data_IF_536064141535
#
_entry.id   IF_536064141535
#
_cell.length_a   1.000
_cell.length_b   1.000
_cell.length_c   1.000
_cell.angle_alpha   90.00
_cell.angle_beta   90.00
_cell.angle_gamma   90.00
#
_symmetry.space_group_name_H-M   'P 1'
#
loop_
_entity.id
_entity.type
_entity.pdbx_description
1 polymer ?
#
# COMPACT_ATOMS: atom_id res chain seq x y z
N UNK A 1 -8.08 13.30 -10.01
CA UNK A 1 -7.60 12.32 -10.50
C UNK A 1 -5.59 12.40 -10.22
N UNK A 2 -4.99 13.58 -10.49
CA UNK A 2 -3.61 14.33 -10.16
C UNK A 2 -3.18 13.78 -8.40
N UNK A 3 -4.11 14.20 -8.01
CA UNK A 3 -3.84 14.27 -6.27
C UNK A 3 -3.11 13.00 -5.57
N UNK A 4 -3.96 12.18 -6.19
CA UNK A 4 -3.78 11.01 -5.85
C UNK A 4 -2.99 10.01 -6.36
N UNK A 5 -2.08 9.97 -7.49
CA UNK A 5 -1.63 9.54 -8.25
C UNK A 5 -0.05 10.30 -7.41
N UNK A 6 0.31 11.24 -7.16
CA UNK A 6 1.12 12.39 -6.94
C UNK A 6 1.53 11.88 -5.57
N UNK A 7 0.35 11.66 -4.51
CA UNK A 7 0.55 11.21 -3.26
C UNK A 7 0.99 9.51 -3.20
N UNK A 8 0.52 8.66 -4.30
CA UNK A 8 0.86 7.24 -4.34
C UNK A 8 2.37 7.41 -4.90
N UNK A 9 2.92 8.48 -5.53
CA UNK A 9 4.26 8.31 -6.36
C UNK A 9 5.00 8.64 -5.29
N UNK A 10 4.75 9.76 -4.09
CA UNK A 10 5.54 9.81 -3.13
C UNK A 10 5.79 9.24 -1.99
N UNK A 11 4.77 7.82 -1.85
CA UNK A 11 4.67 7.38 -1.17
C UNK A 11 6.00 5.79 -1.11
N UNK A 12 6.88 5.74 -0.06
CA UNK A 12 7.43 4.61 0.23
C UNK A 12 7.51 3.56 -0.64
N UNK A 13 8.24 2.98 -1.87
CA UNK A 13 8.32 2.41 -2.63
C UNK A 13 7.56 0.91 -1.98
N UNK A 14 8.35 0.20 -1.23
CA UNK A 14 8.02 -0.99 -0.53
C UNK A 14 6.43 -1.21 0.07
N UNK A 15 6.06 0.26 0.23
CA UNK A 15 4.68 -0.02 0.95
C UNK A 15 3.49 0.42 -0.41
N UNK A 16 3.92 1.32 -1.33
CA UNK A 16 3.69 1.48 -2.17
C UNK A 16 2.94 0.48 -3.25
N UNK A 17 3.78 -1.06 -3.35
CA UNK A 17 3.65 -1.99 -4.13
C UNK A 17 2.55 -2.42 -3.22
N UNK A 18 3.09 -2.77 -2.12
CA UNK A 18 1.98 -3.68 -1.52
C UNK A 18 0.50 -3.34 -1.46
N UNK A 19 0.13 -1.90 -1.45
CA UNK A 19 -0.80 -1.18 -1.50
C UNK A 19 -1.79 -1.48 -3.06
N UNK A 20 -0.50 -0.98 -4.06
CA UNK A 20 -1.31 -1.43 -5.11
C UNK A 20 -1.56 -3.01 -5.74
N UNK A 21 -0.87 -3.99 -5.23
CA UNK A 21 -1.16 -5.19 -5.38
C UNK A 21 -2.62 -5.39 -5.03
N UNK A 22 -2.63 -5.05 -3.90
CA UNK A 22 -3.72 -5.15 -2.89
C UNK A 22 -5.24 -4.47 -3.49
N UNK A 23 -5.30 -3.33 -3.46
CA UNK A 23 -6.29 -2.36 -4.42
C UNK A 23 -6.23 -2.15 -6.24
N UNK A 24 -5.28 -2.55 -6.74
CA UNK A 24 -5.49 -2.49 -8.26
C UNK A 24 -5.59 -3.86 -8.74
N UNK A 25 -4.64 -4.90 -8.23
CA UNK A 25 -4.84 -6.37 -8.25
C UNK A 25 -5.62 -7.48 -7.64
N UNK A 26 -6.51 -6.38 -6.78
CA UNK A 26 -7.38 -7.03 -5.75
C UNK A 26 -6.48 -8.47 -5.07
N UNK A 27 -5.27 -8.61 -4.93
CA UNK A 27 -4.90 -9.74 -4.08
C UNK A 27 -4.58 -9.65 -2.64
N UNK A 28 -4.93 -11.19 -2.15
CA UNK A 28 -5.21 -11.05 -0.64
C UNK A 28 -3.61 -11.10 -0.29
N UNK A 29 -3.54 -10.66 1.01
CA UNK A 29 -1.99 -10.35 1.70
C UNK A 29 -1.17 -11.68 1.84
N UNK A 30 -1.83 -12.67 2.03
CA UNK A 30 -1.13 -13.96 1.70
C UNK A 30 -0.67 -13.94 0.18
N UNK A 31 -1.21 -13.69 -0.82
CA UNK A 31 -0.67 -13.76 -2.00
C UNK A 31 0.63 -13.02 -2.42
N UNK A 32 0.28 -11.74 -1.92
CA UNK A 32 1.11 -10.88 -2.03
C UNK A 32 2.66 -11.12 -0.89
N UNK A 33 2.22 -11.78 0.32
CA UNK A 33 3.31 -12.39 1.17
C UNK A 33 4.03 -13.50 0.40
N UNK A 34 3.64 -14.26 -0.38
CA UNK A 34 4.43 -15.56 -1.16
C UNK A 34 4.77 -14.73 -2.36
N UNK A 35 4.29 -13.65 -2.88
CA UNK A 35 5.10 -13.09 -4.38
C UNK A 35 5.99 -12.18 -3.87
N UNK A 36 6.31 -11.77 -2.91
CA UNK A 36 7.28 -10.50 -2.45
C UNK A 36 8.42 -11.59 -1.68
N UNK A 37 7.87 -12.81 -1.35
CA UNK A 37 9.05 -14.14 -0.58
C UNK A 37 8.88 -13.20 0.91
N UNK A 38 7.88 -12.75 1.25
CA UNK A 38 7.59 -11.81 2.74
C UNK A 38 6.66 -12.39 3.77
N UNK A 39 6.63 -12.37 5.25
CA UNK A 39 5.61 -12.88 6.12
C UNK A 39 4.01 -11.84 5.63
N UNK A 40 3.20 -12.82 5.75
CA UNK A 40 2.10 -11.66 5.61
C UNK A 40 1.97 -10.45 6.88
N UNK A 41 2.67 -10.92 8.21
CA UNK A 41 3.07 -9.40 9.62
C UNK A 41 3.46 -8.21 8.57
N UNK A 42 5.03 -8.79 7.38
CA UNK A 42 5.36 -7.91 6.94
C UNK A 42 4.74 -6.84 5.61
N UNK A 43 3.49 -7.39 5.36
CA UNK A 43 2.18 -7.25 4.14
C UNK A 43 1.59 -6.28 5.27
N UNK A 44 1.30 -6.84 6.26
CA UNK A 44 0.59 -5.87 6.86
C UNK A 44 0.87 -4.75 7.49
N UNK A 45 2.16 -4.32 7.58
CA UNK A 45 2.85 -3.30 8.35
C UNK A 45 3.62 -2.58 7.11
N UNK A 46 3.53 -3.17 6.00
CA UNK A 46 3.90 -2.20 4.45
C UNK A 46 2.55 -1.32 4.24
N UNK A 47 1.40 -2.53 4.37
CA UNK A 47 0.49 -1.42 4.41
C UNK A 47 -0.60 -0.90 5.17
N UNK A 48 -0.20 -0.65 6.37
CA UNK A 48 -0.16 0.15 7.72
C UNK A 48 0.58 1.71 7.48
N UNK A 49 1.63 1.50 6.80
CA UNK A 49 2.43 2.77 6.42
C UNK A 49 1.46 3.37 5.38
N UNK A 50 1.66 2.60 4.37
CA UNK A 50 0.66 3.25 3.16
C UNK A 50 -0.95 3.57 3.43
N UNK A 51 -1.56 3.44 4.21
CA UNK A 51 -2.50 3.72 4.60
C UNK A 51 -2.47 5.10 5.34
N UNK A 52 -1.46 4.84 6.22
CA UNK A 52 -1.30 6.10 7.18
C UNK A 52 -0.92 7.25 6.40
N UNK A 53 -0.09 6.94 5.70
CA UNK A 53 0.80 7.82 4.75
C UNK A 53 -0.47 8.65 3.71
N UNK A 54 -1.23 7.82 3.21
CA UNK A 54 -2.55 8.41 2.43
C UNK A 54 -3.07 9.24 3.16
N UNK A 55 -3.68 8.99 4.58
CA UNK A 55 -4.42 9.71 5.46
C UNK A 55 -3.46 10.96 5.87
N UNK A 56 -2.10 11.23 6.30
CA UNK A 56 -1.48 12.51 6.53
C UNK A 56 -1.59 13.04 5.10
N UNK A 57 -1.63 12.19 3.73
CA UNK A 57 -1.04 13.66 2.67
C UNK A 57 -2.73 14.17 1.95
N UNK A 58 -3.78 12.79 2.30
CA UNK A 58 -5.45 13.55 1.70
C UNK A 58 -6.05 14.17 2.62
N UNK A 59 -5.97 13.82 4.14
CA UNK A 59 -6.75 14.39 4.95
C UNK A 59 -8.14 13.82 5.43
N UNK A 60 -8.48 12.38 4.40
CA UNK A 60 -9.70 12.19 4.15
C UNK A 60 -9.37 10.42 5.22
N UNK A 61 -10.29 10.09 6.41
CA UNK A 61 -10.62 8.53 6.67
C UNK A 61 -11.05 8.08 5.18
N UNK A 62 -10.08 7.40 4.45
CA UNK A 62 -10.74 6.33 4.12
C UNK A 62 -11.15 5.06 4.15
#
# INVERSE_FOLDING_TARGET
KAKLERVIGAMPEKSREVFLMNRIEKLPYREIAVRLDLSQKAIEKRMGVALTFLREKLGRKI
#
